data_IF_056203279203
#
_entry.id   IF_056203279203
#
_cell.length_a   1.000
_cell.length_b   1.000
_cell.length_c   1.000
_cell.angle_alpha   90.00
_cell.angle_beta   90.00
_cell.angle_gamma   90.00
#
_symmetry.space_group_name_H-M   'P 1'
#
loop_
_entity.id
_entity.type
_entity.pdbx_description
1 polymer ?
#
# COMPACT_ATOMS: atom_id res chain seq x y z
N UNK A 1 -11.17 0.71 4.48
CA UNK A 1 -10.61 2.18 3.91
C UNK A 1 -8.56 2.61 4.48
N UNK A 2 -8.29 3.05 3.87
CA UNK A 2 -6.96 3.19 4.18
C UNK A 2 -6.40 4.16 4.03
N UNK A 3 -5.16 4.78 4.42
CA UNK A 3 -4.40 6.21 4.11
C UNK A 3 -3.43 6.24 3.90
N UNK A 4 -2.80 7.38 3.26
CA UNK A 4 -0.73 7.20 3.38
C UNK A 4 -0.68 8.68 4.39
N UNK A 5 -0.23 7.94 4.81
CA UNK A 5 0.83 9.24 5.77
C UNK A 5 1.35 10.13 5.68
N UNK A 6 1.61 11.29 5.42
CA UNK A 6 2.42 12.49 5.44
C UNK A 6 3.61 12.08 5.68
N UNK A 7 3.85 11.61 7.19
CA UNK A 7 5.14 11.66 7.52
C UNK A 7 6.54 10.43 7.04
N UNK A 8 6.08 9.40 6.67
CA UNK A 8 6.77 8.39 6.04
C UNK A 8 6.30 8.04 4.69
N UNK A 9 5.00 8.22 3.95
CA UNK A 9 4.24 7.81 2.49
C UNK A 9 4.13 6.43 2.61
N UNK A 10 3.80 5.82 3.71
CA UNK A 10 3.13 4.22 3.92
C UNK A 10 1.78 4.59 4.32
N UNK A 11 0.93 3.34 3.65
CA UNK A 11 -0.77 3.40 3.77
C UNK A 11 -0.54 2.76 5.18
N UNK A 12 -1.95 3.10 5.76
CA UNK A 12 -2.05 2.48 6.82
C UNK A 12 -3.56 2.48 7.10
N UNK A 13 -4.11 1.80 8.00
CA UNK A 13 -5.48 0.92 7.93
C UNK A 13 -6.41 2.11 8.46
N UNK A 14 -7.58 2.89 7.81
CA UNK A 14 -7.86 3.97 8.68
C UNK A 14 -9.00 2.93 9.82
N UNK A 15 -8.77 3.52 11.30
CA UNK A 15 -9.81 3.07 12.39
C UNK A 15 -11.00 3.92 12.66
N UNK A 16 -10.85 4.94 12.31
CA UNK A 16 -11.60 6.10 11.99
C UNK A 16 -11.58 7.52 11.28
N UNK A 17 -12.89 8.06 11.04
CA UNK A 17 -13.01 9.80 10.37
C UNK A 17 -13.50 10.30 11.58
N UNK A 18 -12.82 11.29 12.01
CA UNK A 18 -13.02 12.39 13.27
C UNK A 18 -13.46 13.45 13.06
N UNK A 19 -13.20 14.28 12.01
CA UNK A 19 -13.52 15.53 11.62
C UNK A 19 -13.44 15.27 9.81
N UNK A 20 -13.62 16.89 9.36
CA UNK A 20 -13.34 17.37 8.20
C UNK A 20 -13.46 18.60 7.99
N UNK A 21 -12.27 19.14 7.09
CA UNK A 21 -12.53 20.44 6.63
C UNK A 21 -11.75 20.63 5.12
N UNK A 22 -12.02 22.17 4.98
CA UNK A 22 -11.69 22.54 3.40
C UNK A 22 -10.59 23.93 3.87
N UNK A 23 -9.30 23.31 2.84
CA UNK A 23 -8.56 24.34 2.99
C UNK A 23 -8.72 25.86 2.55
N UNK A 24 -7.76 26.67 2.43
CA UNK A 24 -7.91 27.97 2.20
C UNK A 24 -7.78 27.69 -0.07
N UNK A 25 -6.98 26.81 0.22
CA UNK A 25 -6.73 26.19 -1.69
C UNK A 25 -7.94 25.22 -2.14
N UNK A 26 -9.09 24.81 -1.06
CA UNK A 26 -10.23 24.31 -1.51
C UNK A 26 -10.29 23.05 -1.78
N UNK A 27 -8.88 22.30 -0.71
CA UNK A 27 -8.99 21.36 -0.78
C UNK A 27 -9.45 20.26 0.00
N UNK A 28 -10.27 19.57 0.20
CA UNK A 28 -11.21 18.52 1.31
C UNK A 28 -9.86 17.57 1.84
N UNK A 29 -10.01 17.57 3.18
CA UNK A 29 -9.43 16.98 3.93
C UNK A 29 -10.37 16.45 5.21
N UNK A 30 -9.96 15.01 5.56
CA UNK A 30 -10.62 14.42 6.81
C UNK A 30 -9.55 14.02 7.53
N UNK A 31 -9.79 14.22 8.67
CA UNK A 31 -8.90 14.18 10.29
C UNK A 31 -9.47 12.29 10.22
N UNK A 32 -7.99 11.78 10.07
CA UNK A 32 -8.23 9.89 10.34
C UNK A 32 -7.40 9.63 11.46
N UNK A 33 -8.03 8.49 12.09
CA UNK A 33 -7.04 7.98 13.32
C UNK A 33 -6.88 6.22 12.45
N UNK A 34 -5.78 6.47 12.84
CA UNK A 34 -5.43 4.88 11.97
C UNK A 34 -5.36 3.46 12.72
N UNK A 35 -5.52 2.71 12.64
CA UNK A 35 -6.12 1.04 13.57
C UNK A 35 -4.46 0.56 14.02
N UNK A 36 -4.67 0.73 15.27
CA UNK A 36 -3.62 0.22 16.12
C UNK A 36 -2.84 1.62 16.92
N UNK A 37 -3.26 2.55 16.59
CA UNK A 37 -2.69 4.00 16.99
C UNK A 37 -2.86 4.61 17.86
N UNK A 38 -2.63 5.87 18.79
CA UNK A 38 -3.14 6.81 19.71
C UNK A 38 -3.28 7.48 18.58
N UNK A 39 -4.11 8.85 19.39
CA UNK A 39 -4.57 10.64 18.90
C UNK A 39 -3.21 11.16 19.11
N UNK A 40 -1.99 10.78 19.43
CA UNK A 40 -1.19 10.95 18.54
C UNK A 40 -0.41 10.97 17.37
N UNK A 41 -1.00 10.09 16.82
CA UNK A 41 -0.85 9.66 15.07
C UNK A 41 -2.25 10.11 14.46
N UNK A 42 -3.19 10.93 14.73
CA UNK A 42 -4.08 11.70 14.01
C UNK A 42 -3.71 12.65 13.01
N UNK A 43 -4.62 12.14 11.61
CA UNK A 43 -3.49 12.90 10.45
C UNK A 43 -4.65 13.82 9.82
N UNK A 44 -4.78 14.86 9.63
CA UNK A 44 -5.40 15.36 8.50
C UNK A 44 -4.84 15.12 6.88
N UNK A 45 -5.76 14.26 6.48
CA UNK A 45 -5.32 14.06 4.87
C UNK A 45 -6.06 14.33 4.08
N UNK A 46 -5.65 14.51 2.90
CA UNK A 46 -6.59 14.90 1.32
C UNK A 46 -7.22 13.87 1.03
N UNK A 47 -8.51 14.09 1.10
CA UNK A 47 -9.34 12.71 0.39
C UNK A 47 -9.12 12.60 -0.80
N UNK A 48 -8.86 13.07 -1.49
CA UNK A 48 -9.13 12.57 -3.19
C UNK A 48 -7.32 12.09 -3.20
N UNK A 49 -6.29 12.49 -2.63
CA UNK A 49 -5.20 11.59 -3.13
C UNK A 49 -4.92 10.43 -2.37
N UNK A 50 -5.11 10.81 -0.87
CA UNK A 50 -4.41 10.08 0.28
C UNK A 50 -5.53 8.92 1.13
N UNK A 51 -6.81 8.71 0.35
CA UNK A 51 -7.66 8.01 1.28
C UNK A 51 -7.80 6.96 -0.05
N UNK A 52 -8.24 5.84 0.17
CA UNK A 52 -8.98 4.73 -0.47
C UNK A 52 -9.22 3.56 -0.18
N UNK A 53 -9.99 2.84 -0.70
CA UNK A 53 -10.17 1.20 -0.43
C UNK A 53 -8.86 0.25 -0.11
N UNK A 54 -9.24 -0.34 1.23
CA UNK A 54 -8.09 -1.47 1.55
C UNK A 54 -7.41 -2.41 0.28
N UNK A 55 -6.14 -2.53 -0.15
CA UNK A 55 -5.51 -3.33 -0.26
C UNK A 55 -5.40 -4.58 -0.40
N UNK A 56 -5.87 -5.61 -0.95
CA UNK A 56 -6.28 -6.87 -0.95
C UNK A 56 -5.33 -7.81 -1.06
N UNK A 57 -4.82 -8.76 0.13
CA UNK A 57 -4.02 -9.85 -0.13
C UNK A 57 -4.26 -10.82 -1.06
N UNK A 58 -3.05 -11.01 -1.52
CA UNK A 58 -2.90 -11.93 -2.80
C UNK A 58 -2.82 -13.03 -1.58
N UNK A 59 -3.34 -14.38 -2.42
CA UNK A 59 -3.08 -16.03 -1.82
C UNK A 59 -2.09 -16.59 -2.84
N UNK A 60 -1.66 -17.96 -2.63
CA UNK A 60 -0.49 -18.25 -3.33
C UNK A 60 -0.84 -19.06 -4.70
N UNK A 61 -2.12 -18.84 -4.89
CA UNK A 61 -2.62 -19.08 -6.65
C UNK A 61 -3.35 -18.06 -7.28
N UNK A 62 -3.04 -16.33 -6.61
CA UNK A 62 -3.31 -15.80 -7.50
C UNK A 62 -2.21 -15.07 -7.88
N UNK A 63 -1.44 -14.96 -7.73
CA UNK A 63 0.41 -14.75 -8.75
C UNK A 63 0.07 -14.22 -10.14
N UNK A 64 -1.10 -14.92 -10.74
CA UNK A 64 -1.27 -14.75 -12.05
C UNK A 64 -2.03 -14.04 -12.33
N UNK A 65 -2.89 -13.05 -11.10
CA UNK A 65 -3.66 -12.05 -11.27
C UNK A 65 -2.94 -10.39 -11.31
N UNK A 66 -1.35 -10.68 -11.05
CA UNK A 66 -0.36 -9.47 -11.18
C UNK A 66 0.16 -9.10 -12.58
N UNK A 67 0.28 -8.38 -13.11
CA UNK A 67 0.88 -8.14 -14.59
C UNK A 67 1.93 -6.72 -14.38
N UNK A 68 2.47 -6.39 -15.56
CA UNK A 68 3.71 -5.43 -15.42
C UNK A 68 2.42 -4.45 -15.71
N UNK A 69 3.05 -3.22 -14.84
CA UNK A 69 2.50 -2.08 -15.32
C UNK A 69 1.41 -1.76 -13.83
N UNK A 70 1.06 -3.07 -12.95
CA UNK A 70 0.23 -2.96 -11.69
C UNK A 70 0.46 -2.23 -10.77
N UNK A 71 0.14 -1.32 -9.82
CA UNK A 71 0.18 -0.54 -8.76
C UNK A 71 -0.43 -1.32 -7.62
N UNK A 72 0.60 -1.67 -7.11
CA UNK A 72 0.48 -2.63 -5.91
C UNK A 72 0.84 -2.13 -4.32
N UNK A 73 0.72 -2.29 -3.17
CA UNK A 73 0.84 -2.38 -2.05
C UNK A 73 1.95 -2.89 -1.75
N UNK A 74 3.03 -2.82 -1.49
CA UNK A 74 4.15 -3.55 -1.13
C UNK A 74 4.46 -3.30 0.07
N UNK A 75 4.52 -4.62 1.25
CA UNK A 75 5.07 -4.69 2.57
C UNK A 75 6.79 -4.63 2.34
N UNK A 76 7.22 -3.50 3.00
CA UNK A 76 8.63 -3.00 3.24
C UNK A 76 9.47 -3.33 4.49
N UNK A 77 9.94 -4.00 4.84
CA UNK A 77 10.59 -3.87 6.58
C UNK A 77 12.22 -3.20 6.67
N UNK A 78 12.17 -2.21 6.99
CA UNK A 78 12.69 -0.55 7.13
C UNK A 78 13.12 -0.81 9.10
N UNK A 79 14.38 -1.69 8.95
CA UNK A 79 14.86 -1.84 10.60
C UNK A 79 13.91 -2.33 11.59
N UNK A 80 13.09 -2.03 12.39
CA UNK A 80 12.11 -2.65 13.25
C UNK A 80 10.58 -1.94 12.75
N UNK A 81 10.66 -1.00 11.56
CA UNK A 81 9.44 -0.82 11.15
C UNK A 81 8.82 -1.39 10.08
N UNK A 82 7.54 -1.90 10.14
CA UNK A 82 6.95 -2.75 8.89
C UNK A 82 5.79 -1.68 8.13
N UNK A 83 5.91 -0.82 7.20
CA UNK A 83 6.05 -0.19 6.17
C UNK A 83 5.17 -0.68 4.81
N UNK A 84 4.02 -0.49 4.15
CA UNK A 84 3.70 -0.32 2.78
C UNK A 84 3.46 0.82 2.17
N UNK A 85 3.99 0.40 1.18
CA UNK A 85 4.36 1.70 0.42
C UNK A 85 3.47 0.80 -0.95
N UNK A 86 2.97 2.23 -2.13
CA UNK A 86 2.76 2.33 -3.20
C UNK A 86 4.03 1.75 -3.49
N UNK A 87 4.23 1.19 -5.16
CA UNK A 87 5.14 0.48 -6.19
C UNK A 87 3.96 -0.40 -7.10
N UNK A 88 5.06 -0.18 -8.34
CA UNK A 88 4.63 -0.62 -9.75
C UNK A 88 5.73 -1.77 -10.17
N UNK A 89 4.73 -2.59 -10.56
CA UNK A 89 5.02 -3.91 -11.03
C UNK A 89 6.12 -3.50 -12.01
N UNK A 90 7.44 -3.54 -12.23
CA UNK A 90 8.44 -3.33 -13.69
C UNK A 90 8.31 -5.00 -14.12
N UNK A 91 8.96 -5.95 -13.22
CA UNK A 91 9.44 -7.13 -14.12
C UNK A 91 8.51 -8.30 -13.32
N UNK A 92 8.35 -9.50 -14.22
CA UNK A 92 7.77 -10.68 -13.05
C UNK A 92 8.64 -12.10 -13.49
N UNK A 93 9.67 -12.44 -12.94
CA UNK A 93 9.96 -13.82 -13.08
C UNK A 93 8.83 -14.98 -12.61
N UNK A 94 8.09 -15.77 -14.15
CA UNK A 94 7.24 -16.66 -13.73
C UNK A 94 7.84 -18.06 -13.60
N UNK A 95 7.70 -18.73 -12.53
CA UNK A 95 7.97 -19.99 -12.19
C UNK A 95 7.66 -21.00 -12.06
N UNK A 96 7.82 -22.10 -12.11
CA UNK A 96 6.79 -23.95 -11.87
C UNK A 96 6.34 -23.61 -10.52
N UNK A 97 5.22 -24.06 -10.12
CA UNK A 97 4.79 -23.86 -8.86
C UNK A 97 3.25 -24.00 -8.90
N UNK A 98 2.83 -25.34 -7.45
CA UNK A 98 1.26 -25.23 -7.43
C UNK A 98 0.44 -24.63 -6.43
N UNK A 99 -0.22 -24.85 -5.72
CA UNK A 99 -1.17 -24.21 -5.11
C UNK A 99 -0.72 -24.29 -3.49
N UNK A 100 0.51 -24.59 -3.75
CA UNK A 100 1.10 -24.95 -2.09
C UNK A 100 2.18 -23.55 -1.39
N UNK A 101 2.21 -23.11 -2.51
CA UNK A 101 3.03 -21.84 -2.77
C UNK A 101 3.63 -21.18 -3.82
N UNK A 102 3.52 -19.83 -3.98
CA UNK A 102 3.79 -18.81 -5.47
C UNK A 102 5.49 -19.10 -5.15
N UNK A 103 6.54 -19.62 -6.28
CA UNK A 103 7.45 -19.02 -6.23
C UNK A 103 8.05 -18.12 -7.39
N UNK A 104 7.17 -17.65 -7.73
CA UNK A 104 7.36 -16.16 -9.25
C UNK A 104 8.28 -15.07 -8.03
N UNK A 105 8.77 -14.24 -8.81
CA UNK A 105 9.11 -13.03 -8.44
C UNK A 105 9.11 -11.86 -9.11
N UNK A 106 8.91 -10.82 -8.49
CA UNK A 106 8.21 -9.55 -8.83
C UNK A 106 9.19 -8.19 -8.51
N UNK A 107 9.63 -7.23 -9.76
CA UNK A 107 10.30 -6.13 -9.32
C UNK A 107 9.48 -5.43 -9.34
N UNK A 108 9.63 -4.73 -7.94
CA UNK A 108 8.79 -3.07 -7.80
C UNK A 108 9.50 -2.27 -7.81
N UNK A 109 9.43 -1.28 -8.72
CA UNK A 109 9.89 -0.14 -8.21
C UNK A 109 9.02 1.08 -7.37
N UNK A 110 9.18 1.39 -6.14
CA UNK A 110 8.62 2.23 -5.08
C UNK A 110 8.53 3.57 -5.36
N UNK A 111 7.61 4.07 -5.62
CA UNK A 111 6.80 5.51 -5.67
C UNK A 111 7.46 6.53 -4.69
N UNK A 112 7.51 6.33 -3.73
CA UNK A 112 8.25 7.37 -2.76
C UNK A 112 9.96 7.55 -2.74
N UNK A 113 10.35 6.70 -3.35
CA UNK A 113 11.97 7.23 -3.31
C UNK A 113 12.82 6.67 -4.69
N UNK A 114 11.50 6.24 -5.57
CA UNK A 114 11.81 5.04 -6.92
C UNK A 114 13.20 4.05 -6.47
N UNK A 115 13.36 3.84 -5.37
CA UNK A 115 14.35 2.13 -5.62
C UNK A 115 13.47 1.11 -6.31
N UNK A 116 14.51 -0.10 -6.18
CA UNK A 116 13.85 -1.43 -6.89
C UNK A 116 14.25 -2.40 -5.96
N UNK A 117 13.12 -3.19 -5.66
CA UNK A 117 13.16 -4.52 -5.24
C UNK A 117 12.61 -5.32 -5.51
N UNK A 118 13.25 -6.58 -5.40
CA UNK A 118 12.85 -8.16 -5.92
C UNK A 118 12.02 -8.83 -4.56
N UNK A 119 10.91 -8.77 -4.49
CA UNK A 119 9.42 -9.39 -3.78
C UNK A 119 9.33 -10.59 -4.01
N UNK A 120 8.84 -11.16 -3.25
CA UNK A 120 7.49 -12.44 -2.88
C UNK A 120 6.38 -11.91 -3.45
N UNK A 121 5.34 -13.07 -3.46
CA UNK A 121 3.78 -12.81 -3.65
C UNK A 121 2.90 -12.41 -2.36
N UNK A 122 3.70 -13.07 -1.13
CA UNK A 122 3.08 -12.71 0.50
C UNK A 122 3.73 -11.34 0.75
N UNK A 123 4.55 -10.52 -0.07
CA UNK A 123 4.13 -9.23 0.07
C UNK A 123 3.55 -8.19 -0.03
N UNK A 124 2.76 -8.38 -1.53
CA UNK A 124 1.77 -7.93 -2.29
C UNK A 124 0.65 -7.83 -1.86
N UNK A 125 0.46 -6.62 -1.92
CA UNK A 125 -1.16 -6.94 -2.02
C UNK A 125 -1.75 -5.43 -3.19
N UNK A 126 -2.95 -6.21 -3.84
CA UNK A 126 -3.52 -5.79 -5.27
C UNK A 126 -4.30 -4.45 -5.17
N UNK A 127 -4.54 -3.71 -5.36
CA UNK A 127 -5.99 -2.67 -5.73
C UNK A 127 -7.08 -3.32 -6.17
N UNK A 128 -8.08 -2.99 -5.39
CA UNK A 128 -9.45 -3.29 -5.99
C UNK A 128 -9.86 -2.46 -7.45
N UNK A 129 -10.06 -3.31 -8.16
CA UNK A 129 -10.77 -2.83 -9.60
C UNK A 129 -11.72 -2.40 -9.20
#
# INVERSE_FOLDING_TARGET
>A
MEAKSSRDSSWYDVGSFLNHRVTANGEFEARVRFTGFDRSHDEWINVKSSIRERSIPLVESECHLIEVGDLVLCYRKIGDSELYYDAHIVQIERKLHDIQGCKCSFQVLYDHDNDEETVVLSKLCRRSQ
#
